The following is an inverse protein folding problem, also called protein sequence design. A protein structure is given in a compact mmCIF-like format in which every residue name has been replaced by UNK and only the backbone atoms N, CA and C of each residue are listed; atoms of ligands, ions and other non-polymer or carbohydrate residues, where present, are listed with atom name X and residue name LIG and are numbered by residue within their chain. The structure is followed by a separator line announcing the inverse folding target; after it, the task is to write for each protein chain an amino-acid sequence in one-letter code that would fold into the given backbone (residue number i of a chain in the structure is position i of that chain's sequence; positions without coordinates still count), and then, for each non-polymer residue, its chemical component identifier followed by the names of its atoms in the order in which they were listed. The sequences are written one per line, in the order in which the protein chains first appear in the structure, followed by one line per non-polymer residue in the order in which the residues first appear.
data_IF_144238798837
#
_entry.id   IF_144238798837
#
_cell.length_a   1.000
_cell.length_b   1.000
_cell.length_c   1.000
_cell.angle_alpha   90.00
_cell.angle_beta   90.00
_cell.angle_gamma   90.00
#
_symmetry.space_group_name_H-M   'P 1'
#
loop_
_entity.id
_entity.type
_entity.pdbx_description
1 polymer ?
#
# COMPACT_ATOMS: atom_id res chain seq x y z
N UNK A 1 82.22 24.61 -49.81
CA UNK A 1 81.40 24.82 -50.87
C UNK A 1 79.77 24.47 -50.69
N UNK A 2 78.68 25.04 -49.84
CA UNK A 2 77.83 24.50 -49.81
C UNK A 2 76.66 24.82 -50.65
N UNK A 3 76.16 23.55 -51.25
CA UNK A 3 75.09 23.67 -52.43
C UNK A 3 73.84 24.25 -51.67
N UNK A 4 73.44 25.22 -52.83
CA UNK A 4 72.34 25.86 -52.75
C UNK A 4 71.39 24.94 -53.18
N UNK A 5 70.24 24.92 -52.41
CA UNK A 5 69.17 24.12 -53.40
C UNK A 5 67.61 25.09 -53.44
N UNK A 6 67.91 25.45 -54.71
CA UNK A 6 66.85 26.35 -55.63
C UNK A 6 65.44 25.31 -55.79
N UNK A 7 64.69 25.83 -54.48
CA UNK A 7 63.32 25.14 -54.36
C UNK A 7 62.82 26.22 -55.47
N UNK A 8 61.99 25.52 -56.64
CA UNK A 8 60.73 25.62 -57.81
C UNK A 8 59.78 26.64 -57.16
N UNK A 9 59.40 28.19 -57.43
CA UNK A 9 58.73 28.88 -57.13
C UNK A 9 57.35 28.62 -57.91
N UNK A 10 56.56 27.74 -57.74
CA UNK A 10 55.28 27.08 -57.96
C UNK A 10 54.59 29.05 -58.31
N UNK A 11 54.28 28.53 -59.60
CA UNK A 11 53.07 29.85 -59.60
C UNK A 11 51.87 29.92 -59.12
N UNK A 12 51.96 31.00 -58.00
CA UNK A 12 50.49 31.50 -57.15
C UNK A 12 49.57 32.17 -58.89
N UNK A 13 48.64 31.07 -58.84
CA UNK A 13 47.40 31.81 -59.66
C UNK A 13 46.92 33.10 -59.21
N UNK A 14 47.13 33.99 -59.97
CA UNK A 14 47.14 35.53 -60.03
C UNK A 14 45.64 35.63 -60.10
N UNK A 15 44.74 35.13 -59.67
CA UNK A 15 43.34 35.70 -59.48
C UNK A 15 42.52 37.16 -59.62
N UNK A 16 42.40 37.74 -60.91
CA UNK A 16 42.42 39.12 -60.57
C UNK A 16 40.65 38.80 -60.24
N UNK A 17 40.13 39.00 -59.38
CA UNK A 17 39.12 38.97 -58.92
C UNK A 17 38.46 40.49 -59.37
N UNK A 18 37.25 40.17 -60.45
CA UNK A 18 36.17 41.36 -60.66
C UNK A 18 35.51 41.65 -59.29
N UNK A 19 35.95 43.61 -59.15
CA UNK A 19 34.87 43.83 -58.14
C UNK A 19 33.46 43.02 -58.08
N UNK A 20 32.69 43.01 -59.21
CA UNK A 20 31.16 42.75 -59.62
C UNK A 20 31.19 41.00 -58.84
N UNK A 21 32.39 40.50 -58.72
CA UNK A 21 32.35 38.60 -58.57
C UNK A 21 32.67 38.94 -56.93
N UNK A 22 33.34 39.68 -56.36
CA UNK A 22 33.25 39.85 -54.84
C UNK A 22 31.77 40.87 -54.20
N UNK A 23 31.23 41.53 -55.29
CA UNK A 23 29.94 41.82 -54.31
C UNK A 23 28.45 40.95 -54.45
N UNK A 24 29.26 39.77 -55.60
CA UNK A 24 28.27 38.30 -55.90
C UNK A 24 28.26 37.69 -54.50
N UNK A 25 29.46 37.30 -54.28
CA UNK A 25 29.82 36.58 -53.77
C UNK A 25 29.56 37.38 -51.82
N UNK A 26 29.54 37.84 -51.51
CA UNK A 26 28.94 38.78 -50.38
C UNK A 26 27.48 38.79 -50.39
N UNK A 27 26.89 39.20 -51.35
CA UNK A 27 25.04 39.17 -51.26
C UNK A 27 25.16 36.95 -51.26
N UNK A 28 25.30 36.56 -51.94
CA UNK A 28 24.90 35.14 -51.67
C UNK A 28 25.17 35.22 -50.27
N UNK A 29 26.84 34.78 -49.56
CA UNK A 29 27.01 35.04 -47.94
C UNK A 29 26.19 35.38 -47.10
N UNK A 30 25.32 36.65 -47.67
CA UNK A 30 24.38 37.65 -46.68
C UNK A 30 23.15 36.71 -47.05
N UNK A 31 22.48 36.49 -47.72
CA UNK A 31 21.40 35.53 -48.14
C UNK A 31 21.60 34.20 -47.23
N UNK A 32 22.55 33.68 -47.54
CA UNK A 32 22.58 32.23 -46.53
C UNK A 32 22.82 32.79 -45.40
N UNK A 33 23.33 34.05 -44.98
CA UNK A 33 23.59 34.50 -43.60
C UNK A 33 21.72 34.53 -42.70
N UNK A 34 21.26 34.91 -43.47
CA UNK A 34 19.90 35.64 -43.69
C UNK A 34 19.03 34.20 -42.90
N UNK A 35 19.37 33.19 -44.19
CA UNK A 35 18.04 32.24 -44.39
C UNK A 35 19.02 31.41 -42.98
N UNK A 36 19.84 31.17 -42.00
CA UNK A 36 20.16 30.57 -40.85
C UNK A 36 19.25 30.78 -39.90
N UNK A 37 18.29 31.93 -39.72
CA UNK A 37 17.80 32.32 -38.84
C UNK A 37 16.19 31.31 -38.74
N UNK A 38 16.42 30.79 -39.40
CA UNK A 38 15.09 29.59 -39.40
C UNK A 38 15.19 28.79 -38.79
N UNK A 39 14.07 28.44 -37.65
CA UNK A 39 14.01 27.47 -36.79
C UNK A 39 12.28 27.05 -36.21
N UNK A 40 12.22 26.03 -35.87
CA UNK A 40 11.50 24.82 -35.53
C UNK A 40 11.27 24.70 -33.68
N UNK A 41 9.99 25.14 -32.94
CA UNK A 41 10.18 24.93 -31.76
C UNK A 41 8.80 24.07 -31.88
N UNK A 42 8.93 22.62 -31.04
CA UNK A 42 8.34 21.60 -30.71
C UNK A 42 7.02 22.13 -29.99
N UNK A 43 5.75 20.92 -30.33
CA UNK A 43 4.55 21.72 -29.19
C UNK A 43 4.77 21.56 -28.03
N UNK A 44 5.72 20.97 -27.35
CA UNK A 44 5.83 20.80 -25.83
C UNK A 44 6.96 21.87 -25.41
N UNK A 45 7.52 22.85 -26.23
CA UNK A 45 8.73 23.58 -26.03
C UNK A 45 8.08 24.93 -26.26
N UNK A 46 8.75 25.89 -25.22
CA UNK A 46 9.04 27.49 -25.89
C UNK A 46 10.21 28.08 -26.12
N UNK A 47 10.47 29.05 -27.09
CA UNK A 47 11.54 29.77 -27.65
C UNK A 47 11.39 30.87 -26.96
N UNK A 48 12.59 31.25 -26.21
CA UNK A 48 12.93 32.55 -25.72
C UNK A 48 14.29 33.61 -26.88
N UNK A 49 13.26 34.25 -27.68
CA UNK A 49 14.51 35.32 -28.57
C UNK A 49 15.28 36.16 -27.51
N UNK A 50 16.08 36.15 -27.85
CA UNK A 50 17.24 37.43 -26.97
C UNK A 50 17.84 37.72 -28.07
N UNK A 51 17.51 39.69 -27.67
CA UNK A 51 18.40 40.51 -28.90
C UNK A 51 19.49 41.43 -28.28
N UNK A 52 20.53 40.70 -28.28
CA UNK A 52 21.95 41.76 -27.93
C UNK A 52 21.98 41.37 -26.56
N UNK A 53 21.51 39.90 -25.93
CA UNK A 53 21.15 39.28 -24.44
C UNK A 53 20.34 39.68 -23.96
N UNK A 54 19.50 40.82 -24.29
CA UNK A 54 18.21 40.59 -23.83
C UNK A 54 17.12 40.44 -24.13
N UNK A 55 16.13 39.93 -23.41
CA UNK A 55 14.88 39.03 -23.63
C UNK A 55 13.93 40.22 -24.56
N UNK A 56 13.78 39.85 -25.87
CA UNK A 56 12.96 40.59 -26.64
C UNK A 56 11.69 39.97 -26.90
N UNK A 57 11.34 38.51 -27.26
CA UNK A 57 10.44 38.01 -27.36
C UNK A 57 10.07 36.54 -27.04
N UNK A 58 8.85 35.81 -26.59
CA UNK A 58 8.24 34.35 -26.16
C UNK A 58 7.62 33.87 -26.78
N UNK A 59 8.23 32.78 -27.87
CA UNK A 59 7.66 32.20 -29.03
C UNK A 59 7.24 31.22 -28.78
N UNK A 60 5.85 30.61 -29.13
CA UNK A 60 5.28 29.51 -28.90
C UNK A 60 5.44 28.89 -29.74
N UNK A 61 4.92 27.13 -29.94
CA UNK A 61 5.17 25.99 -30.77
C UNK A 61 5.18 26.84 -32.63
N UNK A 62 6.24 26.04 -33.40
CA UNK A 62 5.56 26.43 -34.94
C UNK A 62 7.00 26.40 -35.51
N UNK A 63 7.15 27.14 -36.67
CA UNK A 63 7.99 27.75 -37.62
C UNK A 63 8.50 29.37 -37.40
N UNK A 64 9.58 29.81 -36.96
CA UNK A 64 10.08 30.79 -36.84
C UNK A 64 10.99 30.97 -37.38
N UNK A 65 11.41 32.54 -37.18
CA UNK A 65 12.75 33.47 -37.60
C UNK A 65 13.08 34.18 -36.87
N UNK A 66 14.25 34.30 -36.67
CA UNK A 66 15.34 35.17 -35.75
C UNK A 66 15.75 36.08 -36.71
N UNK A 67 16.09 36.79 -36.63
CA UNK A 67 17.44 37.70 -36.54
C UNK A 67 19.24 36.46 -36.39
N UNK A 68 19.62 36.34 -37.61
CA UNK A 68 20.97 34.74 -37.23
C UNK A 68 21.75 35.75 -36.26
N UNK A 69 22.60 34.76 -35.36
CA UNK A 69 23.63 35.33 -34.33
C UNK A 69 25.01 36.27 -35.38
N UNK A 70 25.23 37.54 -34.46
CA UNK A 70 24.68 37.92 -33.18
C UNK A 70 24.04 38.77 -32.99
N UNK A 71 22.87 39.27 -33.71
CA UNK A 71 21.76 39.69 -33.43
C UNK A 71 21.06 39.26 -32.45
N UNK A 72 20.38 38.08 -32.67
CA UNK A 72 19.51 37.67 -32.18
C UNK A 72 20.17 36.17 -31.91
N UNK A 73 19.38 35.57 -30.45
CA UNK A 73 19.93 34.12 -30.00
C UNK A 73 18.69 33.41 -30.01
N UNK A 74 18.42 32.22 -29.81
CA UNK A 74 16.85 31.87 -29.55
C UNK A 74 17.41 30.18 -28.11
N UNK A 75 16.74 30.41 -27.38
CA UNK A 75 16.57 29.41 -26.23
C UNK A 75 15.68 28.62 -26.09
N UNK A 76 15.47 27.30 -26.58
CA UNK A 76 14.45 26.12 -26.80
C UNK A 76 14.27 25.87 -24.75
N UNK A 77 13.23 25.30 -24.62
CA UNK A 77 13.41 24.78 -23.57
C UNK A 77 11.82 24.09 -23.46
N UNK A 78 11.89 22.68 -23.27
CA UNK A 78 10.43 22.24 -22.60
C UNK A 78 9.63 22.65 -21.60
N UNK A 79 8.23 23.07 -22.03
CA UNK A 79 7.46 23.45 -20.56
C UNK A 79 6.56 22.34 -20.40
N UNK A 80 6.68 21.60 -20.58
CA UNK A 80 5.87 20.37 -20.43
C UNK A 80 6.32 19.14 -19.68
N UNK A 81 7.97 18.27 -19.84
CA UNK A 81 8.24 17.67 -19.38
C UNK A 81 8.77 17.77 -17.70
N UNK A 82 8.32 17.03 -17.10
CA UNK A 82 8.35 16.91 -15.79
C UNK A 82 9.93 16.69 -15.62
N UNK A 83 10.28 17.38 -14.89
CA UNK A 83 11.78 17.39 -14.38
C UNK A 83 11.61 16.91 -13.00
N UNK A 84 12.56 15.86 -12.72
CA UNK A 84 12.87 15.34 -11.43
C UNK A 84 14.02 15.41 -10.70
N UNK A 85 14.16 15.67 -9.41
CA UNK A 85 14.94 16.13 -8.01
C UNK A 85 15.12 14.79 -7.24
N UNK A 86 16.35 14.52 -6.62
CA UNK A 86 16.59 13.75 -6.02
C UNK A 86 16.89 14.21 -4.89
N UNK A 87 16.50 13.93 -3.43
CA UNK A 87 17.36 14.49 -1.98
C UNK A 87 17.66 13.43 -1.36
N UNK A 88 18.69 13.34 -0.54
CA UNK A 88 19.08 12.19 -0.11
C UNK A 88 19.74 11.10 -0.51
N UNK A 89 19.66 10.88 -2.12
CA UNK A 89 20.36 9.75 -2.55
C UNK A 89 20.21 10.17 -4.71
N UNK A 90 21.48 10.06 -4.90
CA UNK A 90 21.57 9.99 -6.22
C UNK A 90 21.48 8.85 -7.19
N UNK A 91 20.84 8.52 -8.34
CA UNK A 91 20.68 7.59 -9.05
C UNK A 91 21.82 7.49 -10.23
N UNK A 92 22.67 6.31 -10.04
CA UNK A 92 23.81 5.94 -10.94
C UNK A 92 23.88 5.46 -12.29
N UNK A 93 22.86 4.55 -11.74
CA UNK A 93 21.78 3.37 -12.88
C UNK A 93 20.54 3.08 -12.91
N UNK A 94 20.34 3.53 -14.15
CA UNK A 94 18.43 3.43 -14.04
C UNK A 94 18.33 2.14 -14.54
N UNK A 95 19.41 1.45 -14.89
CA UNK A 95 19.04 0.12 -15.48
C UNK A 95 18.44 -0.57 -14.15
N UNK A 96 18.16 -2.42 -14.69
CA UNK A 96 17.48 -3.14 -13.90
C UNK A 96 18.54 -4.41 -13.58
N UNK A 97 18.90 -4.47 -12.03
CA UNK A 97 18.60 -3.70 -10.74
C UNK A 97 19.25 -1.81 -11.02
N UNK A 98 18.32 -1.18 -10.56
CA UNK A 98 18.68 0.59 -10.50
C UNK A 98 19.76 0.46 -9.20
N UNK A 99 20.74 1.23 -9.62
CA UNK A 99 21.91 1.61 -8.48
C UNK A 99 21.83 2.95 -7.65
N UNK A 100 21.68 3.11 -6.34
CA UNK A 100 21.67 4.61 -6.23
C UNK A 100 22.75 4.69 -5.27
N UNK A 101 23.49 5.96 -4.92
CA UNK A 101 24.08 6.16 -3.90
C UNK A 101 23.41 7.08 -2.94
N UNK A 102 23.30 6.39 -1.47
CA UNK A 102 22.92 7.15 -1.08
C UNK A 102 23.90 8.59 -0.47
N UNK A 103 23.42 10.50 0.38
CA UNK A 103 23.91 11.32 0.12
C UNK A 103 23.46 11.42 1.81
N UNK A 104 24.52 10.99 3.18
CA UNK A 104 24.00 11.50 4.56
C UNK A 104 24.11 12.28 4.80
N UNK A 105 24.53 13.63 3.96
CA UNK A 105 24.47 15.27 4.56
C UNK A 105 22.79 15.25 4.23
N UNK A 106 22.51 14.96 3.07
CA UNK A 106 21.17 15.41 2.53
C UNK A 106 20.10 14.64 3.35
N UNK A 107 20.54 13.31 3.33
CA UNK A 107 19.22 12.56 4.00
C UNK A 107 18.93 12.54 5.22
N UNK A 108 20.54 12.70 6.01
CA UNK A 108 20.46 13.10 7.79
C UNK A 108 19.38 14.01 8.28
N UNK A 109 18.74 14.34 8.75
CA UNK A 109 17.45 15.26 9.45
C UNK A 109 17.06 15.14 10.92
N UNK A 110 16.49 16.15 11.48
CA UNK A 110 16.20 15.84 12.90
C UNK A 110 14.95 16.37 13.17
N UNK A 111 13.49 15.28 13.63
CA UNK A 111 12.65 15.62 13.85
C UNK A 111 12.31 16.39 14.70
N UNK A 112 11.05 16.61 15.37
CA UNK A 112 10.45 17.61 16.12
C UNK A 112 10.55 17.12 17.59
N UNK A 113 10.65 16.24 17.07
CA UNK A 113 10.98 14.74 18.74
C UNK A 113 12.52 14.56 18.87
N UNK A 114 13.35 15.46 18.52
CA UNK A 114 14.74 15.13 18.50
C UNK A 114 15.59 14.13 18.27
N UNK A 115 14.58 13.11 17.05
CA UNK A 115 15.33 11.85 16.68
C UNK A 115 15.83 11.94 15.60
N UNK A 116 16.89 11.22 15.05
CA UNK A 116 17.40 11.46 13.72
C UNK A 116 16.79 10.49 13.23
N UNK A 117 16.34 10.99 11.50
CA UNK A 117 16.04 10.20 10.85
C UNK A 117 16.75 10.36 9.25
N UNK A 118 16.38 9.03 8.69
CA UNK A 118 16.79 9.12 7.07
C UNK A 118 16.10 9.71 6.09
N UNK A 119 16.14 10.28 5.50
CA UNK A 119 14.56 10.41 4.95
C UNK A 119 15.33 10.76 3.09
N UNK A 120 15.01 9.62 2.69
CA UNK A 120 15.10 10.09 1.06
C UNK A 120 14.00 10.24 0.26
N UNK A 121 13.87 11.54 -0.82
CA UNK A 121 12.94 12.17 -1.51
C UNK A 121 13.09 12.32 -2.71
N UNK A 122 12.23 11.83 -3.81
CA UNK A 122 12.00 12.89 -5.21
C UNK A 122 11.26 13.64 -5.61
N UNK A 123 11.26 15.15 -5.65
CA UNK A 123 10.82 15.95 -6.55
C UNK A 123 10.22 15.85 -7.64
N UNK A 124 9.23 15.75 -8.22
CA UNK A 124 8.91 16.27 -9.47
C UNK A 124 8.35 17.21 -9.76
N UNK A 125 8.61 18.60 -10.49
CA UNK A 125 8.15 19.96 -10.93
C UNK A 125 8.07 20.03 -12.30
N UNK A 126 7.69 20.79 -13.28
CA UNK A 126 7.55 21.41 -14.22
C UNK A 126 7.85 23.03 -14.27
N UNK A 127 8.38 23.65 -15.62
CA UNK A 127 8.53 25.02 -15.61
C UNK A 127 6.78 25.28 -16.59
N UNK A 128 7.01 25.72 -15.96
CA UNK A 128 5.34 26.70 -16.17
C UNK A 128 5.84 28.50 -16.81
N UNK A 129 7.13 29.31 -16.06
CA UNK A 129 7.03 29.95 -17.19
C UNK A 129 8.65 30.32 -17.01
N UNK A 130 9.17 30.09 -18.33
CA UNK A 130 10.62 29.88 -19.24
C UNK A 130 11.24 31.17 -18.82
N UNK A 131 10.61 32.49 -18.96
CA UNK A 131 10.91 34.08 -18.98
C UNK A 131 11.56 33.78 -17.26
N UNK A 132 11.44 33.23 -16.40
CA UNK A 132 11.00 33.16 -15.07
C UNK A 132 12.31 32.64 -14.67
N UNK A 133 12.56 31.06 -15.42
CA UNK A 133 12.90 30.36 -15.08
C UNK A 133 14.55 30.76 -15.48
N UNK A 134 14.76 31.26 -16.42
CA UNK A 134 16.15 31.27 -16.97
C UNK A 134 16.49 33.34 -16.47
N UNK A 135 15.72 33.98 -16.02
CA UNK A 135 16.32 35.08 -15.83
C UNK A 135 16.50 35.62 -14.48
N UNK A 136 15.61 34.84 -13.47
CA UNK A 136 15.41 35.36 -12.44
C UNK A 136 16.35 34.51 -11.20
N UNK A 137 16.87 33.29 -11.53
CA UNK A 137 17.46 32.15 -11.07
C UNK A 137 18.41 32.06 -11.78
N UNK A 138 19.93 32.11 -10.65
CA UNK A 138 21.14 31.33 -11.45
C UNK A 138 20.79 29.64 -11.01
N UNK A 139 21.10 28.95 -12.20
CA UNK A 139 21.46 27.35 -11.19
C UNK A 139 19.96 26.52 -10.91
N UNK A 140 19.28 26.94 -11.95
CA UNK A 140 17.82 26.09 -11.24
C UNK A 140 17.78 24.34 -11.60
N UNK A 141 19.43 23.77 -11.46
CA UNK A 141 19.63 22.36 -11.36
C UNK A 141 19.64 21.72 -12.49
N UNK A 142 18.83 20.27 -12.67
CA UNK A 142 18.70 19.64 -14.02
C UNK A 142 17.38 20.27 -15.26
N UNK A 143 17.47 21.42 -14.87
CA UNK A 143 16.74 21.94 -16.13
C UNK A 143 17.74 22.71 -16.89
N UNK A 144 18.84 23.41 -16.31
CA UNK A 144 19.92 23.71 -16.99
C UNK A 144 21.10 22.76 -17.49
N UNK A 145 20.86 21.30 -17.02
CA UNK A 145 22.12 20.34 -17.41
C UNK A 145 23.08 20.52 -16.43
N UNK A 146 22.99 21.63 -15.42
CA UNK A 146 23.96 21.41 -14.45
C UNK A 146 23.82 20.53 -13.23
N UNK A 147 24.27 20.19 -11.90
CA UNK A 147 23.92 19.36 -11.04
C UNK A 147 22.97 20.27 -9.78
N UNK A 148 23.29 20.37 -8.63
CA UNK A 148 22.81 20.83 -7.30
C UNK A 148 22.15 22.14 -7.28
N UNK A 149 21.19 22.63 -7.47
CA UNK A 149 20.52 23.83 -8.20
C UNK A 149 19.58 24.41 -6.78
N UNK A 150 18.98 25.67 -7.00
CA UNK A 150 17.75 26.38 -6.40
C UNK A 150 16.86 24.96 -6.04
N UNK A 151 16.59 24.54 -7.41
CA UNK A 151 15.13 23.48 -6.86
C UNK A 151 15.50 22.58 -5.67
N UNK A 152 16.86 21.84 -5.63
CA UNK A 152 17.32 20.91 -4.69
C UNK A 152 17.08 21.57 -3.63
N UNK A 153 18.56 23.15 -3.34
CA UNK A 153 18.80 23.54 -1.78
C UNK A 153 17.03 23.88 -1.33
N UNK A 154 16.14 24.04 -2.23
CA UNK A 154 14.92 24.93 -1.54
C UNK A 154 13.90 23.68 -1.25
N UNK A 155 14.20 22.18 -1.98
CA UNK A 155 13.29 21.33 -1.74
C UNK A 155 13.87 20.63 -0.36
N UNK A 156 15.57 20.52 -0.31
CA UNK A 156 15.92 20.49 1.23
C UNK A 156 15.20 21.16 2.18
N UNK A 157 15.73 22.43 1.95
CA UNK A 157 15.24 23.17 3.28
C UNK A 157 13.49 23.13 3.55
N UNK A 158 13.04 22.85 2.57
CA UNK A 158 11.59 22.44 2.84
C UNK A 158 11.45 21.16 3.30
N UNK A 159 11.94 20.09 3.20
CA UNK A 159 11.90 18.78 3.63
C UNK A 159 12.10 18.86 4.76
N UNK A 160 13.62 20.15 5.46
CA UNK A 160 14.27 20.05 6.83
C UNK A 160 13.00 20.85 7.48
N UNK A 161 12.11 21.56 7.34
CA UNK A 161 11.32 22.55 7.89
C UNK A 161 10.41 22.10 8.37
N UNK A 162 9.90 20.42 7.66
CA UNK A 162 8.54 19.81 7.26
C UNK A 162 9.26 18.70 8.76
N UNK A 163 10.41 18.03 8.43
CA UNK A 163 10.30 17.30 9.01
C UNK A 163 10.52 17.55 10.83
N UNK A 164 11.21 18.25 10.59
CA UNK A 164 11.22 19.28 11.71
C UNK A 164 10.18 19.40 13.13
N UNK A 165 9.14 19.75 12.06
CA UNK A 165 7.91 20.16 12.96
C UNK A 165 6.88 18.64 13.40
N UNK A 166 7.64 17.34 12.73
CA UNK A 166 6.74 16.74 13.21
C UNK A 166 7.87 15.32 13.71
N UNK A 167 7.07 14.49 14.51
CA UNK A 167 7.49 13.53 15.54
C UNK A 167 7.89 12.21 15.07
N UNK A 168 8.64 11.22 14.65
CA UNK A 168 9.34 10.40 14.22
C UNK A 168 7.92 9.67 13.63
N UNK A 169 7.36 9.02 14.70
CA UNK A 169 6.40 8.21 13.95
C UNK A 169 5.20 8.84 12.75
N UNK A 170 5.15 10.06 12.92
CA UNK A 170 4.37 10.58 12.21
C UNK A 170 4.86 10.41 10.70
N UNK A 171 6.03 10.88 10.53
CA UNK A 171 6.93 10.63 9.28
C UNK A 171 6.99 9.33 8.62
N UNK A 172 7.33 8.51 9.97
CA UNK A 172 7.04 6.75 9.27
C UNK A 172 6.09 6.22 8.69
N UNK A 173 4.81 6.49 9.82
CA UNK A 173 3.92 5.71 9.26
C UNK A 173 2.83 6.58 8.72
N UNK A 174 1.47 6.45 8.80
CA UNK A 174 0.38 6.90 8.46
C UNK A 174 0.55 8.32 8.99
N UNK A 175 1.33 9.32 8.79
CA UNK A 175 1.31 10.76 8.78
C UNK A 175 2.11 10.99 7.73
N UNK A 176 2.64 9.80 6.95
CA UNK A 176 3.63 10.27 5.43
C UNK A 176 2.73 10.97 4.46
N UNK A 177 1.91 11.15 4.00
CA UNK A 177 1.03 11.89 2.83
C UNK A 177 0.31 12.99 3.39
N UNK A 178 0.60 12.96 4.59
CA UNK A 178 0.34 14.33 5.29
C UNK A 178 1.45 15.33 4.87
N UNK A 179 2.35 14.97 5.77
CA UNK A 179 3.91 15.28 5.74
C UNK A 179 4.23 15.49 4.02
N UNK A 180 3.96 14.34 2.86
CA UNK A 180 4.28 14.89 1.47
C UNK A 180 3.60 15.89 1.10
N UNK A 181 2.15 16.55 1.30
CA UNK A 181 1.55 17.43 0.85
C UNK A 181 1.99 18.47 1.85
N UNK A 182 2.10 18.80 3.29
CA UNK A 182 3.10 19.95 3.41
C UNK A 182 4.13 20.13 3.10
N UNK A 183 5.04 18.94 2.36
CA UNK A 183 6.27 19.68 2.33
C UNK A 183 5.88 20.23 0.30
N UNK A 184 4.94 19.81 -0.32
CA UNK A 184 5.06 19.89 -1.72
C UNK A 184 4.43 21.43 -1.59
N UNK A 185 3.63 21.38 -0.33
CA UNK A 185 2.66 23.14 -0.51
C UNK A 185 4.02 24.26 -0.07
N UNK A 186 4.82 23.82 0.98
CA UNK A 186 6.00 24.81 1.63
C UNK A 186 6.98 25.01 0.37
N UNK A 187 6.91 24.08 -0.48
CA UNK A 187 7.84 24.35 -1.46
C UNK A 187 7.45 24.86 -2.95
N UNK A 188 6.19 24.76 -2.97
CA UNK A 188 5.68 25.69 -3.68
C UNK A 188 5.13 27.10 -3.53
N UNK A 189 5.26 27.34 -2.41
CA UNK A 189 5.27 28.72 -1.88
C UNK A 189 6.67 29.12 -2.10
N UNK A 190 7.71 28.12 -1.43
CA UNK A 190 8.99 28.88 -1.85
C UNK A 190 9.78 29.26 -3.44
N UNK A 191 8.73 28.60 -4.33
CA UNK A 191 9.07 28.37 -6.12
C UNK A 191 7.79 30.42 -6.15
N UNK A 192 7.12 30.27 -5.46
CA UNK A 192 6.60 31.75 -5.60
C UNK A 192 7.41 32.53 -5.17
N UNK A 193 7.83 32.45 -3.71
CA UNK A 193 8.58 33.30 -3.24
C UNK A 193 9.70 34.21 -3.85
N UNK A 194 10.49 33.02 -4.41
CA UNK A 194 11.64 33.33 -5.36
C UNK A 194 11.06 33.81 -6.88
N UNK A 195 9.93 33.55 -7.23
CA UNK A 195 9.38 33.78 -8.90
C UNK A 195 10.05 33.08 -9.67
N UNK A 196 10.85 31.96 -9.63
CA UNK A 196 11.54 30.97 -10.43
C UNK A 196 10.77 30.29 -11.05
N UNK A 197 9.00 30.58 -11.44
CA UNK A 197 8.11 29.86 -12.43
C UNK A 197 8.20 29.07 -12.71
N UNK A 198 8.11 28.09 -11.50
CA UNK A 198 8.08 26.46 -11.30
C UNK A 198 7.16 26.04 -10.33
N UNK A 199 6.38 25.04 -10.97
CA UNK A 199 5.60 24.29 -10.00
C UNK A 199 5.56 22.99 -9.95
N UNK A 200 5.28 22.84 -8.90
CA UNK A 200 5.47 21.45 -8.23
C UNK A 200 4.36 20.36 -8.32
N UNK A 201 4.61 19.32 -9.35
CA UNK A 201 3.96 18.33 -9.59
C UNK A 201 3.38 17.15 -8.25
N UNK A 202 4.50 16.81 -7.95
CA UNK A 202 4.31 15.95 -7.31
C UNK A 202 5.66 15.69 -5.47
N UNK A 203 5.75 15.44 -4.53
CA UNK A 203 6.34 15.12 -3.79
C UNK A 203 6.19 13.62 -3.54
N UNK A 204 7.66 12.51 -2.92
CA UNK A 204 6.80 11.43 -2.41
C UNK A 204 8.48 10.91 -1.73
N UNK A 205 8.04 10.66 -0.76
CA UNK A 205 8.98 9.86 0.12
C UNK A 205 8.90 8.98 -0.54
N UNK A 206 10.85 8.89 -0.60
CA UNK A 206 11.34 7.19 -0.85
C UNK A 206 11.33 5.86 -0.19
N UNK A 207 12.34 6.59 1.00
CA UNK A 207 12.75 5.81 1.91
C UNK A 207 12.61 6.79 2.82
N UNK A 208 12.32 6.42 4.38
CA UNK A 208 12.26 6.89 5.40
C UNK A 208 12.63 5.79 6.81
N UNK A 209 13.36 6.35 7.36
CA UNK A 209 13.89 5.16 8.28
C UNK A 209 15.02 6.26 9.54
N UNK A 210 15.10 5.18 10.37
CA UNK A 210 16.65 5.48 11.62
C UNK A 210 17.65 5.45 10.85
N UNK A 211 18.59 6.43 11.04
CA UNK A 211 20.02 5.97 10.92
C UNK A 211 20.64 4.16 10.74
N UNK A 212 21.31 3.84 9.93
CA UNK A 212 21.53 2.17 10.08
C UNK A 212 22.18 2.03 11.49
N UNK A 213 23.50 2.79 11.89
CA UNK A 213 23.71 2.75 13.27
C UNK A 213 22.66 2.15 14.51
N UNK A 214 21.29 2.43 14.64
CA UNK A 214 20.25 2.17 15.21
C UNK A 214 18.93 1.41 14.88
N UNK A 215 18.98 1.15 13.88
CA UNK A 215 17.80 0.76 12.97
C UNK A 215 17.41 -0.96 13.40
N UNK A 216 18.43 -1.86 13.90
CA UNK A 216 18.04 -2.79 14.84
C UNK A 216 17.46 -2.43 16.42
N UNK A 217 17.76 -1.54 16.92
CA UNK A 217 16.88 -1.17 17.93
C UNK A 217 15.64 -0.87 18.00
N UNK A 218 15.21 0.34 17.00
CA UNK A 218 14.51 0.31 16.40
C UNK A 218 13.41 -0.40 16.11
N UNK A 219 13.40 -1.81 15.19
CA UNK A 219 13.08 -2.79 15.18
C UNK A 219 13.20 -3.72 16.04
N UNK A 220 13.33 -3.62 17.11
CA UNK A 220 13.31 -4.77 18.66
C UNK A 220 12.23 -3.41 19.07
N UNK A 221 11.96 -2.50 19.19
CA UNK A 221 10.82 -1.45 19.99
C UNK A 221 9.49 -1.71 18.98
N UNK A 222 10.05 -1.94 17.85
CA UNK A 222 8.67 -1.96 17.21
C UNK A 222 7.79 -2.86 17.05
N UNK A 223 9.26 -4.32 16.91
CA UNK A 223 8.78 -5.39 17.49
C UNK A 223 7.71 -6.38 18.43
N UNK A 224 8.35 -5.28 19.99
CA UNK A 224 7.55 -5.47 21.12
C UNK A 224 6.39 -4.78 20.98
N UNK A 225 5.88 -3.49 20.42
CA UNK A 225 4.97 -3.07 20.72
C UNK A 225 4.16 -3.62 19.56
N UNK A 226 4.16 -4.50 18.71
CA UNK A 226 3.70 -5.34 18.07
C UNK A 226 2.87 -6.51 18.42
N UNK A 227 3.80 -7.12 19.39
CA UNK A 227 3.53 -8.75 20.64
C UNK A 227 3.31 -7.65 21.37
N UNK A 228 2.89 -6.67 22.18
CA UNK A 228 2.79 -6.04 23.07
C UNK A 228 0.99 -6.03 22.49
N UNK A 229 0.12 -5.78 21.22
CA UNK A 229 -0.69 -5.59 20.40
C UNK A 229 -1.34 -6.56 20.46
N UNK A 230 -0.78 -7.85 20.20
CA UNK A 230 -1.00 -9.35 19.34
C UNK A 230 -1.51 -9.75 20.30
N UNK A 231 -1.09 -9.74 21.88
CA UNK A 231 -0.92 -10.50 23.03
C UNK A 231 -2.48 -9.83 23.75
N UNK A 232 -2.37 -8.68 23.78
CA UNK A 232 -4.21 -7.70 23.76
C UNK A 232 -5.19 -7.99 23.36
N UNK A 233 -5.03 -8.48 22.02
CA UNK A 233 -6.06 -8.63 20.78
C UNK A 233 -6.26 -10.56 20.98
N UNK A 234 -5.34 -10.96 21.13
CA UNK A 234 -5.33 -12.59 21.60
C UNK A 234 -6.60 -12.35 22.89
N UNK A 235 -5.98 -11.76 23.96
CA UNK A 235 -6.64 -12.45 24.81
C UNK A 235 -7.90 -11.73 24.92
N UNK A 236 -8.65 -10.36 24.71
CA UNK A 236 -9.66 -10.13 24.47
C UNK A 236 -10.29 -11.04 23.36
N UNK A 237 -9.89 -11.64 22.40
CA UNK A 237 -10.15 -12.67 21.56
C UNK A 237 -10.65 -14.08 22.49
N UNK A 238 -10.02 -14.23 23.18
CA UNK A 238 -10.33 -14.88 24.27
C UNK A 238 -11.44 -15.27 25.67
N UNK A 239 -11.37 -13.47 26.18
CA UNK A 239 -12.34 -13.45 26.69
C UNK A 239 -14.06 -13.21 25.63
N UNK A 240 -13.77 -13.01 24.59
CA UNK A 240 -15.21 -13.00 23.85
C UNK A 240 -15.43 -14.63 23.84
N UNK A 241 -14.57 -15.30 23.65
CA UNK A 241 -15.00 -16.53 23.03
C UNK A 241 -15.42 -17.70 24.27
N UNK A 242 -14.98 -17.09 25.38
CA UNK A 242 -15.16 -17.57 26.70
C UNK A 242 -16.30 -17.29 27.40
N UNK A 243 -16.57 -16.31 27.69
CA UNK A 243 -17.65 -15.59 28.13
C UNK A 243 -18.96 -15.98 27.98
N UNK A 244 -19.05 -15.84 26.52
CA UNK A 244 -20.11 -16.21 25.85
C UNK A 244 -20.75 -17.20 25.98
N UNK A 245 -19.35 -18.58 25.82
CA UNK A 245 -19.82 -19.66 25.76
C UNK A 245 -20.12 -20.09 27.36
N UNK A 246 -19.66 -20.05 28.32
CA UNK A 246 -20.23 -19.79 29.43
C UNK A 246 -21.40 -19.78 30.32
N UNK A 247 -21.74 -18.64 29.86
CA UNK A 247 -22.95 -17.85 29.59
C UNK A 247 -23.98 -18.59 29.33
N UNK A 248 -23.71 -19.54 27.98
CA UNK A 248 -24.70 -20.42 26.55
C UNK A 248 -24.50 -21.84 27.72
N UNK A 249 -23.74 -22.16 28.02
CA UNK A 249 -23.55 -23.29 28.96
C UNK A 249 -24.51 -23.16 30.22
N UNK A 250 -24.47 -22.35 30.73
CA UNK A 250 -24.99 -21.90 32.38
C UNK A 250 -26.46 -21.68 31.86
N UNK A 251 -27.09 -21.12 30.71
CA UNK A 251 -28.19 -20.55 30.27
C UNK A 251 -28.92 -21.94 29.89
N UNK A 252 -28.18 -22.81 29.29
CA UNK A 252 -28.89 -24.15 28.47
C UNK A 252 -28.70 -25.13 29.77
N UNK A 253 -28.16 -25.71 31.16
CA UNK A 253 -28.55 -25.83 31.99
C UNK A 253 -29.64 -25.30 32.98
N UNK A 254 -29.49 -24.03 32.94
CA UNK A 254 -30.92 -23.71 33.74
C UNK A 254 -31.91 -24.30 32.68
N UNK A 255 -32.29 -24.27 31.69
CA UNK A 255 -32.84 -24.19 30.88
C UNK A 255 -33.52 -25.78 30.96
N UNK A 256 -32.70 -26.70 30.19
CA UNK A 256 -32.59 -28.17 31.03
C UNK A 256 -33.04 -28.60 31.95
N UNK A 257 -32.76 -28.06 33.49
CA UNK A 257 -33.47 -28.34 34.59
C UNK A 257 -34.75 -27.89 34.88
N UNK A 258 -35.07 -26.39 33.77
CA UNK A 258 -37.19 -26.06 33.76
C UNK A 258 -37.46 -27.07 33.27
N UNK A 259 -37.30 -27.55 31.91
CA UNK A 259 -37.88 -28.43 31.40
C UNK A 259 -37.94 -29.92 32.01
N UNK A 260 -36.94 -30.58 32.46
CA UNK A 260 -36.83 -31.74 33.32
C UNK A 260 -38.02 -31.37 34.09
N UNK A 261 -37.97 -30.38 35.26
CA UNK A 261 -38.68 -29.93 36.44
C UNK A 261 -40.69 -29.97 35.66
N UNK A 262 -40.83 -29.33 34.51
CA UNK A 262 -41.85 -29.28 33.63
C UNK A 262 -42.09 -30.58 33.35
N UNK A 263 -41.47 -31.24 32.27
CA UNK A 263 -41.72 -32.92 32.00
C UNK A 263 -42.32 -33.70 33.46
N UNK A 264 -41.32 -33.41 34.43
CA UNK A 264 -41.70 -34.35 35.73
C UNK A 264 -42.77 -34.11 36.29
N UNK A 265 -43.07 -32.73 36.58
CA UNK A 265 -44.53 -32.57 36.56
C UNK A 265 -45.66 -32.82 35.87
N UNK A 266 -45.71 -32.66 34.77
CA UNK A 266 -46.77 -33.01 33.92
C UNK A 266 -47.13 -34.12 33.69
N UNK A 267 -45.95 -35.04 33.90
CA UNK A 267 -45.77 -36.37 33.65
C UNK A 267 -46.83 -37.17 35.40
N UNK A 268 -46.22 -36.71 36.35
CA UNK A 268 -46.47 -36.78 37.66
C UNK A 268 -48.81 -36.26 37.37
N UNK A 269 -48.60 -34.97 37.24
CA UNK A 269 -49.87 -35.03 36.76
C UNK A 269 -50.89 -36.01 35.77
N UNK A 270 -50.30 -36.14 34.84
CA UNK A 270 -50.93 -37.37 33.95
C UNK A 270 -50.99 -38.70 34.15
N UNK A 271 -50.12 -38.99 34.78
CA UNK A 271 -50.44 -40.23 35.66
C UNK A 271 -51.12 -40.14 37.04
N UNK A 272 -51.81 -39.81 37.54
CA UNK A 272 -52.58 -39.12 38.37
C UNK A 272 -54.07 -39.39 37.84
N UNK A 273 -54.10 -38.27 36.54
CA UNK A 273 -55.27 -37.90 35.94
C UNK A 273 -55.68 -39.29 35.32
N UNK A 274 -55.11 -39.77 35.30
CA UNK A 274 -55.07 -41.38 34.32
C UNK A 274 -55.26 -42.34 35.40
N UNK A 275 -54.72 -42.32 37.12
CA UNK A 275 -55.37 -43.21 38.06
C UNK A 275 -56.49 -42.87 38.53
N UNK A 276 -57.14 -41.65 38.27
CA UNK A 276 -58.16 -41.31 38.85
C UNK A 276 -59.23 -41.63 37.88
N UNK A 277 -59.10 -41.58 36.59
CA UNK A 277 -59.56 -41.80 35.41
C UNK A 277 -60.02 -43.63 35.46
N UNK A 278 -59.36 -44.58 35.56
CA UNK A 278 -58.92 -45.76 35.92
C UNK A 278 -60.23 -46.34 37.15
N UNK A 279 -59.66 -45.38 37.88
CA UNK A 279 -60.25 -45.56 39.39
C UNK A 279 -61.99 -45.12 39.21
N UNK A 280 -61.68 -44.38 38.52
CA UNK A 280 -63.70 -43.74 38.69
C UNK A 280 -64.86 -45.00 37.62
N UNK A 281 -63.83 -45.66 36.75
CA UNK A 281 -64.05 -46.96 35.83
C UNK A 281 -64.46 -47.79 37.06
N UNK A 282 -63.32 -48.55 37.48
CA UNK A 282 -63.04 -49.63 38.30
C UNK A 282 -64.29 -49.67 39.64
N UNK A 283 -64.54 -48.50 39.93
CA UNK A 283 -65.71 -48.41 41.23
C UNK A 283 -67.34 -48.66 40.47
N UNK A 284 -67.41 -48.30 39.25
CA UNK A 284 -68.73 -48.67 38.69
C UNK A 284 -68.71 -50.49 38.15
N UNK A 285 -67.39 -50.97 37.78
CA UNK A 285 -67.43 -52.37 37.57
C UNK A 285 -66.47 -53.32 37.92
N UNK A 286 -65.96 -53.70 39.56
CA UNK A 286 -64.45 -54.02 39.64
C UNK A 286 -63.78 -55.03 39.22
N UNK A 287 -64.68 -56.26 39.23
CA UNK A 287 -64.48 -57.41 38.32
C UNK A 287 -63.97 -57.56 37.24
N UNK A 288 -64.68 -56.51 36.14
CA UNK A 288 -64.50 -56.93 34.72
C UNK A 288 -63.00 -55.77 34.55
N UNK A 289 -63.02 -54.57 35.33
CA UNK A 289 -62.13 -53.57 35.09
C UNK A 289 -60.58 -54.30 35.26
N UNK A 290 -60.93 -55.04 37.01
CA UNK A 290 -59.51 -55.94 36.90
C UNK A 290 -59.21 -56.93 35.86
N UNK A 291 -60.29 -57.32 35.54
CA UNK A 291 -59.36 -58.66 34.43
C UNK A 291 -59.40 -57.64 33.56
N UNK A 292 -59.86 -57.17 32.70
CA UNK A 292 -59.16 -56.06 31.80
C UNK A 292 -57.57 -55.54 32.14
N UNK A 293 -57.32 -55.05 33.36
CA UNK A 293 -56.27 -54.05 33.55
C UNK A 293 -54.96 -55.83 33.57
N UNK A 294 -55.33 -56.66 34.27
CA UNK A 294 -54.47 -57.77 34.05
C UNK A 294 -54.10 -58.11 32.45
N UNK A 295 -55.05 -58.57 31.72
CA UNK A 295 -54.70 -58.68 30.47
C UNK A 295 -54.24 -57.97 29.47
N UNK A 296 -54.09 -56.39 29.94
CA UNK A 296 -53.15 -55.49 29.25
C UNK A 296 -52.03 -55.56 29.79
N UNK A 297 -51.84 -55.25 30.54
CA UNK A 297 -50.84 -55.53 31.21
C UNK A 297 -50.02 -56.46 30.69
N UNK A 298 -50.35 -58.29 30.97
CA UNK A 298 -49.88 -59.09 31.12
C UNK A 298 -49.35 -58.73 28.64
N UNK A 299 -50.48 -58.22 28.11
CA UNK A 299 -50.71 -58.06 26.74
C UNK A 299 -49.13 -57.19 26.52
N UNK A 300 -48.43 -56.24 27.78
CA UNK A 300 -47.66 -55.22 27.64
C UNK A 300 -46.08 -55.80 27.75
N UNK A 301 -46.13 -56.75 28.74
CA UNK A 301 -45.29 -57.21 29.69
C UNK A 301 -44.37 -59.14 28.45
N UNK A 302 -46.02 -59.33 27.78
CA UNK A 302 -45.18 -60.77 27.06
C UNK A 302 -44.49 -60.45 26.16
N UNK A 303 -44.78 -59.58 25.22
CA UNK A 303 -44.15 -59.25 24.08
C UNK A 303 -42.21 -59.34 24.14
N UNK A 304 -41.77 -58.67 25.35
CA UNK A 304 -40.41 -58.29 25.68
C UNK A 304 -40.11 -59.42 26.97
N UNK A 305 -40.33 -60.64 26.74
CA UNK A 305 -39.80 -61.62 28.29
C UNK A 305 -39.96 -62.88 26.77
N UNK A 306 -38.99 -63.55 26.70
CA UNK A 306 -38.49 -64.20 25.85
C UNK A 306 -38.98 -65.85 26.72
N UNK A 307 -40.31 -66.30 25.82
CA UNK A 307 -41.21 -67.79 26.95
C UNK A 307 -40.56 -68.95 26.27
N UNK A 308 -40.21 -69.69 27.31
CA UNK A 308 -40.12 -70.65 27.09
C UNK A 308 -41.28 -72.42 27.17
N UNK A 309 -41.87 -72.89 26.62
CA UNK A 309 -43.12 -73.55 26.68
C UNK A 309 -42.61 -74.79 27.29
N UNK A 310 -42.45 -75.14 28.35
CA UNK A 310 -42.12 -76.64 28.52
C UNK A 310 -43.27 -77.65 28.76
N UNK A 311 -43.42 -78.25 27.40
CA UNK A 311 -44.49 -79.14 27.74
C UNK A 311 -44.49 -80.46 28.20
N UNK A 312 -45.24 -80.66 29.37
CA UNK A 312 -45.73 -81.86 30.00
C UNK A 312 -45.92 -82.73 29.63
N UNK A 313 -45.44 -83.80 28.63
CA UNK A 313 -45.15 -84.86 28.32
C UNK A 313 -45.01 -86.04 29.11
N UNK A 314 -45.48 -86.69 29.62
CA UNK A 314 -45.51 -88.33 30.33
C UNK A 314 -44.11 -88.82 29.88
N UNK A 315 -42.96 -88.50 30.84
CA UNK A 315 -41.43 -88.94 30.64
C UNK A 315 -40.68 -88.23 30.61
N UNK A 316 -39.68 -87.84 31.67
CA UNK A 316 -38.29 -87.79 31.54
C UNK A 316 -38.24 -86.15 32.09
N UNK A 317 -37.66 -86.32 33.24
CA UNK A 317 -36.92 -84.98 33.91
C UNK A 317 -35.76 -84.51 34.08
N UNK A 318 -35.48 -84.60 32.43
CA UNK A 318 -33.86 -84.43 32.23
C UNK A 318 -33.46 -83.37 31.05
N UNK A 319 -34.84 -82.47 30.57
CA UNK A 319 -34.79 -81.34 30.10
C UNK A 319 -34.06 -79.76 30.53
N UNK A 320 -34.33 -79.89 31.67
CA UNK A 320 -34.15 -78.66 32.55
C UNK A 320 -32.26 -78.66 32.66
N UNK A 321 -31.55 -79.35 31.95
CA UNK A 321 -30.04 -79.50 32.11
C UNK A 321 -29.10 -79.37 30.77
N UNK A 322 -30.25 -79.16 29.90
CA UNK A 322 -29.81 -78.50 28.27
C UNK A 322 -30.18 -76.90 28.10
N UNK A 323 -30.99 -76.15 29.03
CA UNK A 323 -31.00 -74.59 28.78
C UNK A 323 -29.87 -73.92 29.51
N UNK A 324 -29.06 -73.74 28.98
CA UNK A 324 -27.88 -72.91 29.66
C UNK A 324 -28.37 -71.36 29.70
N UNK A 325 -29.12 -71.65 31.18
CA UNK A 325 -29.18 -70.19 30.84
C UNK A 325 -28.33 -68.79 31.04
N UNK A 326 -27.14 -69.07 31.09
CA UNK A 326 -26.59 -68.33 31.78
C UNK A 326 -25.52 -67.25 30.23
N UNK A 327 -26.05 -67.55 29.19
CA UNK A 327 -25.71 -67.09 28.10
C UNK A 327 -26.50 -65.84 27.16
N UNK A 328 -26.90 -65.58 28.58
CA UNK A 328 -28.40 -63.92 27.62
C UNK A 328 -27.81 -62.90 28.43
N UNK A 329 -26.42 -62.45 28.40
CA UNK A 329 -25.69 -61.75 28.54
C UNK A 329 -26.47 -60.42 27.16
N UNK A 330 -26.96 -59.69 27.37
CA UNK A 330 -27.16 -58.41 25.96
C UNK A 330 -25.85 -57.41 25.87
N UNK A 331 -24.63 -57.41 24.66
CA UNK A 331 -23.65 -56.84 24.61
C UNK A 331 -24.15 -55.33 25.45
N UNK A 332 -23.83 -54.63 26.04
CA UNK A 332 -23.55 -53.79 26.24
C UNK A 332 -22.11 -52.51 25.55
N UNK A 333 -22.80 -52.38 24.33
CA UNK A 333 -21.72 -51.37 23.38
C UNK A 333 -21.80 -50.28 24.03
N UNK A 334 -20.45 -49.83 24.16
CA UNK A 334 -20.20 -48.70 24.37
C UNK A 334 -20.56 -47.30 23.38
#
# INVERSE_FOLDING_TARGET
MPQQFDFPKSPVPNFKVQPKTIYLVLAVLLILWLMSGVYTVAPDEKAVILRFGKLSNVVEPGLHYHMPPPIEMHIIRSVTKVYREEIGFRTIDPGPPARYRQKPDEALMLTGDENIVNVEMVVQYRVTDVVRALFKVQRLGPFEGGGDGLVHDAAEAALRQVVGRHGIDEVLTEGKLRVQTEIKQKLQDLFVLYDCGLAVETVQLQSVGPPSQVDSAFKDVASAKEDRERLVNEARGYQNDIIPKARGEAERHVKEAESYKVERVRRAQGDADRFGSVYAEYVKAPEITERRLYIETMERIMPGIQKYVIGTGEGDASLLNLINLDRAQPGLSR
#
